data_IF_872065816532
#
_entry.id   IF_872065816532
#
_cell.length_a   1.000
_cell.length_b   1.000
_cell.length_c   1.000
_cell.angle_alpha   90.00
_cell.angle_beta   90.00
_cell.angle_gamma   90.00
#
_symmetry.space_group_name_H-M   'P 1'
#
loop_
_entity.id
_entity.type
_entity.pdbx_description
1 polymer ?
#
# COMPACT_ATOMS: atom_id res chain seq x y z
N UNK A 1 -0.35 9.81 29.43
CA UNK A 1 -0.03 8.26 29.30
C UNK A 1 -0.59 7.95 27.73
N UNK A 2 -1.93 8.40 27.28
CA UNK A 2 -2.18 8.41 25.92
C UNK A 2 -1.64 9.38 25.05
N UNK A 3 -1.14 10.36 25.39
CA UNK A 3 -0.39 11.23 24.61
C UNK A 3 1.20 10.51 24.08
N UNK A 4 1.84 10.03 25.20
CA UNK A 4 2.66 9.32 24.65
C UNK A 4 2.92 8.09 23.85
N UNK A 5 1.66 7.21 24.23
CA UNK A 5 1.42 5.88 23.27
C UNK A 5 1.32 6.28 22.05
N UNK A 6 0.24 7.32 21.66
CA UNK A 6 0.27 7.78 20.28
C UNK A 6 1.32 8.28 19.57
N UNK A 7 2.36 8.90 20.27
CA UNK A 7 3.50 9.31 19.68
C UNK A 7 4.21 8.25 19.41
N UNK A 8 4.56 6.97 20.18
CA UNK A 8 5.51 6.24 20.39
C UNK A 8 4.55 5.46 18.94
N UNK A 9 3.76 4.68 18.90
CA UNK A 9 3.09 4.82 18.14
C UNK A 9 3.34 5.09 16.62
N UNK A 10 3.62 6.01 16.50
CA UNK A 10 3.59 7.09 15.22
C UNK A 10 5.15 6.97 14.81
N UNK A 11 6.04 6.93 15.94
CA UNK A 11 7.28 6.69 15.10
C UNK A 11 7.50 5.46 14.79
N UNK A 12 7.22 4.63 15.32
CA UNK A 12 7.22 2.58 15.44
C UNK A 12 6.91 2.82 14.22
N UNK A 13 5.50 3.36 13.58
CA UNK A 13 5.01 3.00 12.21
C UNK A 13 6.10 4.22 11.12
N UNK A 14 6.57 4.88 11.60
CA UNK A 14 7.19 5.56 10.86
C UNK A 14 9.03 4.93 10.33
N UNK A 15 9.19 4.03 11.15
CA UNK A 15 10.21 3.33 10.85
C UNK A 15 9.58 2.14 9.97
N UNK A 16 9.06 1.77 10.67
CA UNK A 16 8.10 0.64 9.72
C UNK A 16 8.13 0.76 8.17
N UNK A 17 7.18 1.86 7.59
CA UNK A 17 6.92 2.18 6.59
C UNK A 17 8.20 2.73 6.03
N UNK A 18 8.98 3.62 6.54
CA UNK A 18 10.54 3.72 5.97
C UNK A 18 11.34 2.38 5.56
N UNK A 19 11.25 1.14 6.13
CA UNK A 19 11.94 -0.12 5.72
C UNK A 19 11.31 -0.01 4.83
N UNK A 20 10.33 -1.01 4.91
CA UNK A 20 8.87 -1.70 3.97
C UNK A 20 9.51 -0.66 2.39
N UNK A 21 9.14 0.46 2.52
CA UNK A 21 9.63 1.28 0.98
C UNK A 21 11.26 0.92 0.36
N UNK A 22 11.86 0.61 0.99
CA UNK A 22 13.49 0.00 0.55
C UNK A 22 13.24 -1.61 0.42
N UNK A 23 12.60 -2.53 1.37
CA UNK A 23 12.56 -4.28 1.37
C UNK A 23 11.68 -4.38 0.26
N UNK A 24 11.26 -3.81 -0.47
CA UNK A 24 10.11 -4.32 -1.65
C UNK A 24 8.72 -5.47 -0.63
N UNK A 25 8.55 -4.28 0.18
CA UNK A 25 7.26 -5.46 1.23
C UNK A 25 6.26 -4.98 0.36
N UNK A 26 6.10 -3.76 -0.54
CA UNK A 26 4.93 -3.75 -1.12
C UNK A 26 4.82 -4.19 -2.36
N UNK A 27 3.00 -4.91 -2.79
CA UNK A 27 2.77 -5.51 -3.72
C UNK A 27 1.65 -5.09 -4.40
N UNK A 28 1.23 -5.31 -5.68
CA UNK A 28 0.47 -5.17 -6.33
C UNK A 28 -0.90 -6.08 -6.65
N UNK A 29 -2.23 -5.73 -5.90
CA UNK A 29 -3.25 -6.70 -6.12
C UNK A 29 -4.20 -5.86 -7.33
N UNK A 30 -5.14 -6.56 -7.85
CA UNK A 30 -5.73 -6.10 -9.30
C UNK A 30 -7.60 -6.96 -8.73
N UNK A 31 -8.47 -5.79 -8.86
CA UNK A 31 -9.64 -6.49 -8.53
C UNK A 31 -10.08 -5.65 -10.11
N UNK A 32 -11.16 -6.49 -10.62
CA UNK A 32 -11.67 -6.35 -12.13
C UNK A 32 -12.81 -5.34 -11.49
N UNK A 33 -13.14 -4.59 -12.79
CA UNK A 33 -14.35 -3.57 -12.88
C UNK A 33 -15.08 -4.74 -13.80
N UNK A 34 -15.82 -5.05 -13.78
CA UNK A 34 -17.24 -5.83 -14.73
C UNK A 34 -18.38 -5.71 -15.42
N UNK A 35 -18.43 -5.29 -16.30
CA UNK A 35 -19.56 -4.20 -17.11
C UNK A 35 -20.76 -5.11 -16.48
N UNK A 36 -21.96 -4.94 -15.80
CA UNK A 36 -23.05 -5.70 -15.26
C UNK A 36 -24.05 -6.36 -16.22
N UNK A 37 -24.25 -5.69 -17.29
CA UNK A 37 -24.72 -6.21 -18.44
C UNK A 37 -24.66 -7.49 -19.28
N UNK A 38 -23.27 -7.91 -19.38
CA UNK A 38 -22.90 -9.10 -19.70
C UNK A 38 -21.45 -9.42 -19.63
N UNK A 39 -21.28 -9.20 -18.31
CA UNK A 39 -20.04 -9.66 -17.17
C UNK A 39 -18.74 -9.35 -17.52
N UNK A 40 -18.44 -8.94 -18.94
CA UNK A 40 -17.00 -8.39 -19.49
C UNK A 40 -16.36 -7.93 -18.08
N UNK A 41 -15.22 -8.15 -18.15
CA UNK A 41 -14.02 -7.32 -17.48
C UNK A 41 -13.68 -5.62 -18.33
N UNK A 42 -14.36 -4.91 -17.85
CA UNK A 42 -13.91 -3.74 -18.54
C UNK A 42 -12.50 -2.84 -18.31
N UNK A 43 -12.28 -3.31 -17.15
CA UNK A 43 -10.78 -2.50 -16.60
C UNK A 43 -10.49 -3.42 -15.36
N UNK A 44 -9.28 -2.98 -14.47
CA UNK A 44 -8.94 -3.65 -13.30
C UNK A 44 -8.65 -2.13 -12.29
N UNK A 45 -9.02 -2.08 -11.23
CA UNK A 45 -8.45 -1.30 -10.26
C UNK A 45 -7.21 -1.94 -9.50
N UNK A 46 -6.51 -1.01 -9.60
CA UNK A 46 -4.79 -1.41 -8.64
C UNK A 46 -4.42 -0.88 -7.54
N UNK A 47 -4.66 -1.84 -6.45
CA UNK A 47 -4.52 -1.95 -4.97
C UNK A 47 -3.31 -2.60 -4.37
N UNK A 48 -2.56 -1.23 -4.21
CA UNK A 48 -1.31 -1.84 -3.24
C UNK A 48 -1.83 -2.20 -1.77
N UNK A 49 -0.94 -3.40 -1.59
CA UNK A 49 -0.68 -4.03 -0.81
C UNK A 49 0.57 -4.11 0.41
N UNK A 50 0.95 -4.10 1.66
CA UNK A 50 1.86 -4.15 2.29
C UNK A 50 1.89 -5.13 2.79
N UNK A 51 2.89 -6.35 2.52
CA UNK A 51 2.81 -7.91 2.91
C UNK A 51 4.15 -7.67 3.77
N UNK A 52 3.35 -7.71 5.15
CA UNK A 52 5.04 -7.70 6.56
C UNK A 52 5.58 -9.01 6.08
N UNK A 53 6.71 -9.14 7.07
CA UNK A 53 7.93 -10.26 7.64
C UNK A 53 7.19 -11.15 7.92
N UNK A 54 6.08 -11.23 8.79
CA UNK A 54 5.35 -12.72 9.11
C UNK A 54 4.20 -13.22 8.27
N UNK A 55 3.72 -12.06 6.95
CA UNK A 55 3.28 -12.46 5.47
C UNK A 55 1.98 -11.86 5.90
N UNK A 56 1.51 -11.04 6.92
CA UNK A 56 0.11 -10.49 7.03
C UNK A 56 -0.24 -9.24 6.15
N UNK A 57 -1.01 -9.41 5.11
CA UNK A 57 -1.22 -8.41 4.13
C UNK A 57 -2.41 -7.16 4.72
N UNK A 58 -1.33 -6.08 4.77
CA UNK A 58 -2.19 -4.65 5.10
C UNK A 58 -3.02 -4.21 3.82
N UNK A 59 -3.78 -3.69 4.19
CA UNK A 59 -4.71 -3.02 3.24
C UNK A 59 -4.09 -1.39 3.09
N UNK A 60 -4.24 -0.61 1.99
CA UNK A 60 -3.98 0.81 1.78
C UNK A 60 -4.47 1.08 2.94
N UNK A 61 -5.81 1.68 3.34
CA UNK A 61 -6.69 2.32 3.93
C UNK A 61 -6.01 1.88 5.46
N UNK A 62 -5.54 0.94 6.34
CA UNK A 62 -4.62 0.36 7.29
C UNK A 62 -2.87 1.04 7.30
N UNK A 63 -2.37 1.81 6.22
CA UNK A 63 -0.97 2.15 6.72
C UNK A 63 -1.07 3.31 5.83
N UNK A 64 -1.81 3.75 4.54
CA UNK A 64 -2.35 5.48 4.42
C UNK A 64 -2.13 6.77 5.61
N UNK A 65 -2.54 6.73 6.07
CA UNK A 65 -2.82 7.29 7.54
C UNK A 65 -1.93 7.80 8.32
N UNK A 66 -0.91 6.59 8.56
CA UNK A 66 0.58 7.09 8.81
C UNK A 66 1.58 7.18 7.94
N UNK A 67 1.55 7.06 6.99
CA UNK A 67 2.17 7.75 5.34
C UNK A 67 2.10 8.98 5.61
N UNK A 68 0.93 9.77 5.46
CA UNK A 68 0.38 11.33 5.33
C UNK A 68 1.36 12.06 6.67
N UNK A 69 0.73 11.14 7.94
CA UNK A 69 1.54 11.80 9.42
C UNK A 69 2.62 11.57 8.91
N UNK A 70 3.14 10.92 8.53
CA UNK A 70 4.76 10.65 8.93
C UNK A 70 5.73 11.56 7.75
N UNK A 71 5.02 11.69 6.99
CA UNK A 71 5.28 12.59 5.44
C UNK A 71 6.00 12.14 4.47
N UNK A 72 5.50 10.45 4.14
CA UNK A 72 6.04 9.57 3.29
C UNK A 72 4.94 8.81 2.29
N UNK A 73 4.11 9.74 2.08
CA UNK A 73 3.30 10.12 1.21
C UNK A 73 3.90 9.94 -0.62
N UNK A 74 4.43 11.07 -0.56
CA UNK A 74 5.30 11.00 -2.11
C UNK A 74 6.53 9.76 -1.98
N UNK A 75 7.09 9.15 -1.09
CA UNK A 75 7.86 8.43 -1.39
C UNK A 75 7.09 6.74 -1.92
N UNK A 76 6.32 6.77 -0.98
CA UNK A 76 4.73 5.88 -1.18
C UNK A 76 4.23 5.92 -2.77
N UNK A 77 3.67 7.39 -2.70
CA UNK A 77 3.50 7.00 -4.45
C UNK A 77 4.34 7.15 -5.73
N UNK A 78 5.32 7.08 -5.36
CA UNK A 78 6.79 6.95 -6.19
C UNK A 78 6.63 5.00 -6.32
N UNK A 79 6.62 4.53 -5.37
CA UNK A 79 6.84 2.95 -4.85
C UNK A 79 5.51 2.50 -5.95
N UNK A 80 4.41 3.24 -5.51
CA UNK A 80 2.85 2.71 -5.96
C UNK A 80 2.98 2.56 -7.94
N UNK A 81 3.71 3.82 -8.23
CA UNK A 81 2.97 3.81 -9.69
C UNK A 81 4.36 2.99 -10.42
N UNK A 82 5.83 2.55 -9.34
CA UNK A 82 6.40 1.79 -10.15
C UNK A 82 6.04 0.37 -10.02
N UNK A 83 5.59 -0.14 -8.99
CA UNK A 83 4.83 -0.97 -9.39
C UNK A 83 3.51 -1.60 -9.95
N UNK A 84 2.75 -0.64 -10.38
CA UNK A 84 2.41 -0.54 -11.42
C UNK A 84 2.53 -0.94 -12.40
N UNK A 85 3.57 -0.08 -13.19
CA UNK A 85 4.15 -0.17 -14.59
C UNK A 85 4.89 -1.70 -14.55
N UNK A 86 5.44 -2.16 -13.59
CA UNK A 86 5.88 -3.30 -13.18
C UNK A 86 4.86 -4.49 -13.44
N UNK A 87 3.90 -4.51 -12.83
CA UNK A 87 2.62 -5.41 -13.14
C UNK A 87 1.81 -5.49 -14.17
N UNK A 88 1.86 -4.12 -14.84
CA UNK A 88 1.09 -4.14 -16.26
C UNK A 88 1.71 -4.59 -17.09
N UNK A 89 2.82 -4.67 -17.36
CA UNK A 89 4.00 -5.15 -18.20
C UNK A 89 4.10 -6.45 -18.22
N UNK A 90 3.62 -7.32 -17.31
CA UNK A 90 3.58 -8.66 -16.97
C UNK A 90 2.15 -9.19 -17.65
N UNK A 91 1.00 -8.66 -18.34
CA UNK A 91 -0.35 -8.66 -18.38
C UNK A 91 -0.69 -9.15 -19.98
#
# INVERSE_FOLDING_TARGET
AAMNEAADERAEMRQKLGAALTSNEFVMYYQPLVDVRDGTVAMVEALVRWRRDDGELMTAAEFIGYAVETGQMRALGRTVLDLVDEGITQL
#
